data_IF_813375967259
#
_entry.id   IF_813375967259
#
_cell.length_a   1.000
_cell.length_b   1.000
_cell.length_c   1.000
_cell.angle_alpha   90.00
_cell.angle_beta   90.00
_cell.angle_gamma   90.00
#
_symmetry.space_group_name_H-M   'P 1'
#
loop_
_entity.id
_entity.type
_entity.pdbx_description
1 polymer ?
#
# COMPACT_ATOMS: atom_id res chain seq x y z
N UNK A 1 -12.73 14.03 19.20
CA UNK A 1 -12.17 12.90 18.68
C UNK A 1 -10.89 11.99 19.11
N UNK A 2 -10.34 11.22 19.03
CA UNK A 2 -9.21 10.63 19.78
C UNK A 2 -8.36 9.69 18.68
N UNK A 3 -7.23 10.23 18.74
CA UNK A 3 -5.74 10.02 17.70
C UNK A 3 -6.06 8.65 17.80
N UNK A 4 -5.67 8.03 16.37
CA UNK A 4 -5.36 6.80 16.17
C UNK A 4 -4.04 6.67 16.87
N UNK A 5 -3.56 5.50 17.47
CA UNK A 5 -2.66 4.64 18.41
C UNK A 5 -1.06 4.57 16.81
N UNK A 6 -1.35 4.61 16.26
CA UNK A 6 -0.96 5.00 14.78
C UNK A 6 -0.27 6.09 14.38
N UNK A 7 0.66 6.88 14.00
CA UNK A 7 0.91 8.26 14.30
C UNK A 7 1.70 7.69 12.56
N UNK A 8 1.39 8.80 11.37
CA UNK A 8 2.55 8.90 10.25
C UNK A 8 3.09 10.24 10.47
N UNK A 9 4.39 10.03 10.58
CA UNK A 9 5.17 11.60 11.38
C UNK A 9 5.48 11.99 9.74
N UNK A 10 5.94 10.92 8.91
CA UNK A 10 5.75 12.08 7.70
C UNK A 10 6.16 10.42 6.08
N UNK A 11 5.98 11.03 5.09
CA UNK A 11 6.06 10.18 3.96
C UNK A 11 6.32 11.02 2.75
N UNK A 12 7.08 10.18 1.99
CA UNK A 12 7.78 10.73 0.64
C UNK A 12 7.55 9.56 -0.72
N UNK A 13 7.71 9.95 -2.08
CA UNK A 13 7.06 8.66 -3.42
C UNK A 13 9.07 8.79 -3.54
N UNK A 14 9.66 7.92 -3.66
CA UNK A 14 10.77 7.39 -4.31
C UNK A 14 10.73 7.23 -5.91
N UNK A 15 9.94 6.93 -5.98
CA UNK A 15 9.61 6.24 -7.67
C UNK A 15 8.07 6.74 -7.78
N UNK A 16 7.66 7.35 -8.92
CA UNK A 16 6.49 7.33 -9.75
C UNK A 16 6.55 6.76 -10.99
N UNK A 17 6.16 5.91 -11.88
CA UNK A 17 6.41 5.95 -13.43
C UNK A 17 4.59 5.88 -13.81
N UNK A 18 4.25 6.46 -14.86
CA UNK A 18 3.22 6.23 -15.45
C UNK A 18 3.44 6.22 -16.79
N UNK A 19 2.87 5.37 -17.55
CA UNK A 19 3.08 5.30 -19.39
C UNK A 19 1.28 4.84 -19.86
N UNK A 20 1.00 5.81 -20.61
CA UNK A 20 -0.32 5.48 -21.38
C UNK A 20 0.42 4.61 -22.00
N UNK A 21 -0.68 3.25 -22.52
CA UNK A 21 -0.97 2.31 -23.13
C UNK A 21 -1.32 3.05 -24.87
N UNK A 22 -0.64 3.03 -25.83
CA UNK A 22 -1.15 3.38 -27.09
C UNK A 22 -1.50 3.00 -27.78
N UNK A 23 -1.28 1.33 -27.16
CA UNK A 23 -2.69 -0.19 -27.87
C UNK A 23 -3.90 -0.21 -27.38
N UNK A 24 -4.83 0.77 -26.13
CA UNK A 24 -5.17 0.76 -25.57
C UNK A 24 -6.63 1.30 -26.38
N UNK A 25 -7.81 0.18 -26.18
CA UNK A 25 -8.72 0.07 -27.65
C UNK A 25 -10.02 1.07 -26.35
N UNK A 26 -10.54 1.45 -26.37
CA UNK A 26 -11.58 2.03 -25.39
C UNK A 26 -12.91 1.40 -25.63
N UNK A 27 -13.24 1.04 -26.51
CA UNK A 27 -14.19 -0.22 -27.22
C UNK A 27 -14.34 -1.04 -27.03
N UNK A 28 -13.32 -1.89 -26.75
CA UNK A 28 -12.98 -2.97 -26.41
C UNK A 28 -13.32 -3.22 -24.52
N UNK A 29 -13.60 -2.27 -23.51
CA UNK A 29 -13.96 -2.21 -22.53
C UNK A 29 -12.18 -2.27 -21.98
N UNK A 30 -11.98 -1.83 -20.70
CA UNK A 30 -10.98 -2.10 -19.73
C UNK A 30 -11.14 -1.56 -18.30
N UNK A 31 -11.41 -2.75 -17.88
CA UNK A 31 -10.92 -2.26 -16.52
C UNK A 31 -9.92 -3.06 -15.95
N UNK A 32 -9.98 -2.54 -14.56
CA UNK A 32 -8.15 -2.66 -14.09
C UNK A 32 -8.99 -4.42 -13.07
N UNK A 33 -7.96 -5.11 -13.42
CA UNK A 33 -8.53 -6.34 -12.98
C UNK A 33 -7.59 -6.84 -11.76
N UNK A 34 -7.49 -7.42 -11.17
CA UNK A 34 -6.46 -7.67 -9.89
C UNK A 34 -5.15 -8.64 -10.60
N UNK A 35 -5.52 -8.88 -11.79
CA UNK A 35 -4.09 -9.94 -12.32
C UNK A 35 -3.19 -9.01 -12.97
N UNK A 36 -1.99 -9.31 -11.77
CA UNK A 36 -1.34 -8.13 -12.53
C UNK A 36 -0.59 -6.84 -11.99
N UNK A 37 -1.66 -6.60 -10.81
CA UNK A 37 -1.47 -5.52 -9.91
C UNK A 37 -0.98 -5.71 -8.96
N UNK A 38 0.56 -5.73 -8.94
CA UNK A 38 1.49 -6.19 -7.70
C UNK A 38 0.96 -5.23 -6.60
N UNK A 39 0.96 -5.52 -4.94
CA UNK A 39 1.28 -4.74 -4.49
C UNK A 39 1.64 -5.63 -2.90
N UNK A 40 3.31 -5.00 -2.75
CA UNK A 40 4.48 -5.51 -2.06
C UNK A 40 4.37 -4.48 -1.12
N UNK A 41 4.02 -4.45 0.50
CA UNK A 41 4.51 -4.05 1.55
C UNK A 41 5.58 -4.18 2.33
N UNK A 42 6.99 -3.72 2.87
CA UNK A 42 7.98 -4.00 3.44
C UNK A 42 8.37 -2.90 4.64
N UNK A 43 8.69 -3.96 6.01
CA UNK A 43 8.70 -3.23 7.11
C UNK A 43 10.00 -3.39 7.63
N UNK A 44 10.50 -2.21 8.34
CA UNK A 44 11.83 -1.98 9.25
C UNK A 44 11.09 -1.13 10.01
N UNK A 45 11.53 -1.88 11.28
CA UNK A 45 11.36 -1.36 12.78
C UNK A 45 12.69 -0.76 13.24
N UNK A 46 12.66 0.52 13.47
CA UNK A 46 14.33 1.33 14.04
C UNK A 46 14.81 0.39 15.11
N UNK A 47 16.27 0.27 14.73
CA UNK A 47 16.59 -0.35 15.99
C UNK A 47 16.65 -0.18 17.10
N UNK A 48 16.78 1.23 17.66
CA UNK A 48 16.89 1.56 18.71
C UNK A 48 15.13 2.04 19.08
N UNK A 49 14.31 1.95 18.58
CA UNK A 49 12.99 2.06 19.01
C UNK A 49 12.42 1.47 18.61
N UNK A 50 11.47 0.28 18.81
CA UNK A 50 10.49 -0.39 18.48
C UNK A 50 9.35 -0.17 18.41
N UNK A 51 8.70 0.80 18.71
CA UNK A 51 7.25 1.95 18.18
C UNK A 51 7.48 2.49 17.03
N UNK A 52 8.52 2.73 16.77
CA UNK A 52 9.13 3.63 15.11
C UNK A 52 9.92 2.71 14.02
N UNK A 53 8.05 3.11 13.14
CA UNK A 53 8.90 1.63 11.73
C UNK A 53 8.98 2.67 10.79
N UNK A 54 9.96 2.10 9.89
CA UNK A 54 9.69 2.43 8.48
C UNK A 54 8.91 1.30 7.37
N UNK A 55 7.81 2.12 6.81
CA UNK A 55 7.25 1.02 5.87
C UNK A 55 7.09 1.42 4.24
N UNK A 56 7.64 0.51 3.58
CA UNK A 56 7.67 0.61 2.09
C UNK A 56 6.62 0.39 1.38
N UNK A 57 5.71 0.48 0.73
CA UNK A 57 5.26 0.40 -0.30
C UNK A 57 5.49 0.44 -1.87
N UNK A 58 5.59 -0.51 -2.37
CA UNK A 58 5.63 -0.85 -3.69
C UNK A 58 3.74 -1.20 -4.48
N UNK A 59 3.74 -0.41 -5.65
CA UNK A 59 2.45 -0.93 -5.89
C UNK A 59 2.52 -0.35 -7.45
N UNK A 60 2.52 -1.71 -8.28
CA UNK A 60 3.07 -2.01 -9.73
C UNK A 60 2.15 -2.84 -10.51
N UNK A 61 1.79 -2.19 -11.61
CA UNK A 61 0.36 -2.87 -12.94
C UNK A 61 1.58 -2.98 -13.74
N UNK A 62 1.95 -4.03 -14.58
CA UNK A 62 2.93 -4.55 -15.64
C UNK A 62 2.46 -4.55 -16.49
N UNK A 63 3.29 -3.95 -18.04
CA UNK A 63 3.47 -4.09 -19.33
C UNK A 63 3.19 -5.43 -19.43
N UNK A 64 1.78 -6.53 -20.15
CA UNK A 64 2.16 -7.38 -20.50
C UNK A 64 1.08 -7.19 -21.56
N UNK A 65 1.61 -8.47 -22.78
CA UNK A 65 0.95 -8.12 -24.08
C UNK A 65 -0.27 -8.83 -24.15
N UNK A 66 -1.31 -7.62 -24.83
CA UNK A 66 -2.76 -8.46 -24.92
C UNK A 66 -3.11 -7.73 -24.13
N UNK A 67 -3.14 -7.04 -22.86
CA UNK A 67 -3.54 -6.71 -22.01
C UNK A 67 -4.61 -4.63 -22.37
N UNK A 68 -5.59 -5.15 -22.64
CA UNK A 68 -6.74 -3.82 -22.65
C UNK A 68 -6.29 -2.85 -21.49
N UNK A 69 -4.95 -2.47 -21.09
CA UNK A 69 -5.66 -1.20 -20.05
C UNK A 69 -5.48 -0.13 -20.40
N UNK A 70 -5.43 1.00 -19.73
CA UNK A 70 -5.12 2.24 -19.98
C UNK A 70 -3.98 2.89 -19.75
N UNK A 71 -3.20 2.61 -18.73
CA UNK A 71 -1.95 2.52 -18.17
C UNK A 71 -1.40 1.87 -17.72
N UNK A 72 0.32 1.50 -17.47
CA UNK A 72 1.21 0.96 -16.96
C UNK A 72 1.45 2.08 -16.08
N UNK A 73 2.13 1.77 -14.56
CA UNK A 73 2.53 2.15 -13.62
C UNK A 73 3.41 1.56 -12.71
N UNK A 74 3.84 2.21 -12.06
CA UNK A 74 4.65 1.79 -10.44
C UNK A 74 4.89 3.33 -9.64
N UNK A 75 4.60 2.71 -8.37
CA UNK A 75 4.77 3.77 -7.66
C UNK A 75 5.41 2.93 -6.50
N UNK A 76 6.63 3.83 -5.48
CA UNK A 76 7.33 3.47 -4.61
C UNK A 76 7.00 4.25 -3.48
N UNK A 77 6.47 4.32 -1.88
CA UNK A 77 5.88 5.08 -1.25
C UNK A 77 6.64 5.03 0.03
N UNK A 78 7.54 5.84 0.81
CA UNK A 78 8.60 5.20 2.24
C UNK A 78 7.34 6.25 3.12
N UNK A 79 6.93 5.61 4.08
CA UNK A 79 6.52 5.98 5.05
C UNK A 79 7.11 5.75 6.58
N UNK A 80 7.20 6.93 7.37
CA UNK A 80 7.62 7.01 9.04
C UNK A 80 6.34 6.80 9.67
N UNK A 81 6.33 5.43 10.56
CA UNK A 81 5.01 5.62 11.70
C UNK A 81 5.61 5.52 13.21
N UNK A 82 4.81 6.30 13.67
CA UNK A 82 5.30 5.71 15.54
C UNK A 82 3.80 5.52 15.99
N UNK A 83 3.39 4.09 17.02
CA UNK A 83 2.73 3.60 17.74
C UNK A 83 2.86 4.10 19.21
N UNK A 84 1.66 5.00 19.43
CA UNK A 84 1.71 5.21 21.26
C UNK A 84 1.87 4.32 21.87
N UNK A 85 2.87 4.76 23.28
CA UNK A 85 3.08 3.94 24.47
C UNK A 85 1.68 3.56 24.78
N UNK A 86 0.57 4.24 24.83
CA UNK A 86 -0.59 3.59 25.15
C UNK A 86 -1.20 2.29 24.55
N UNK A 87 -0.55 1.91 23.38
CA UNK A 87 -0.92 0.63 22.67
C UNK A 87 0.08 -0.72 23.24
N UNK A 88 -0.75 -2.26 22.95
CA UNK A 88 -0.18 -3.17 23.73
C UNK A 88 1.02 -3.51 22.84
N UNK A 89 1.95 -3.97 23.72
CA UNK A 89 3.51 -4.20 23.03
C UNK A 89 3.10 -5.42 21.61
N UNK A 90 2.71 -6.50 21.87
CA UNK A 90 2.32 -7.76 21.45
C UNK A 90 1.52 -7.52 20.69
N UNK A 91 0.87 -6.48 19.79
CA UNK A 91 -0.18 -6.21 18.76
C UNK A 91 0.58 -4.65 17.83
N UNK A 92 1.68 -4.19 18.25
CA UNK A 92 2.62 -3.45 17.31
C UNK A 92 2.34 -3.26 16.18
N UNK A 93 3.16 -4.65 16.11
CA UNK A 93 3.45 -5.00 14.67
C UNK A 93 2.24 -5.61 13.69
N UNK A 94 1.35 -5.68 14.18
CA UNK A 94 0.12 -6.02 13.52
C UNK A 94 -0.46 -5.01 13.21
N UNK A 95 -0.83 -3.69 14.06
CA UNK A 95 -1.09 -2.47 13.84
C UNK A 95 -0.56 -1.89 12.87
N UNK A 96 0.61 -1.36 12.76
CA UNK A 96 1.87 -1.19 11.14
C UNK A 96 1.62 -2.42 10.48
N UNK A 97 1.33 -3.25 10.10
CA UNK A 97 1.45 -4.24 8.78
C UNK A 97 -0.24 -3.56 8.43
N UNK A 98 -1.28 -3.64 8.71
CA UNK A 98 -2.62 -3.74 8.66
C UNK A 98 -2.49 -2.15 8.05
N UNK A 99 -2.43 -1.45 8.93
CA UNK A 99 -2.77 0.53 9.17
C UNK A 99 -1.82 0.92 8.82
N UNK A 100 -0.69 0.88 8.64
CA UNK A 100 0.23 1.77 7.98
C UNK A 100 0.43 1.64 6.07
N UNK A 101 0.55 0.24 6.36
CA UNK A 101 -0.33 -0.35 4.54
C UNK A 101 -1.19 0.33 4.07
N UNK A 102 -2.10 0.14 4.75
CA UNK A 102 -3.70 0.92 4.33
C UNK A 102 -3.92 2.18 3.98
N UNK A 103 -2.95 3.16 4.93
CA UNK A 103 -2.72 4.15 4.72
C UNK A 103 -1.82 4.75 3.21
N UNK A 104 -0.45 4.03 3.27
CA UNK A 104 0.23 4.45 2.12
C UNK A 104 -0.55 3.63 1.25
N UNK A 105 -0.97 3.02 0.95
CA UNK A 105 -2.15 2.92 -0.01
C UNK A 105 -3.04 3.52 -0.48
N UNK A 106 -3.90 4.00 0.26
CA UNK A 106 -4.55 5.75 0.32
C UNK A 106 -3.90 6.62 -0.34
N UNK A 107 -2.92 7.11 -0.03
CA UNK A 107 -2.35 7.77 -0.69
C UNK A 107 -1.43 7.31 -1.67
N UNK A 108 -1.24 6.03 -1.96
CA UNK A 108 -0.76 6.25 -3.66
C UNK A 108 -1.92 5.93 -4.18
N UNK A 109 -2.77 5.37 -3.93
CA UNK A 109 -3.97 5.73 -4.69
C UNK A 109 -4.13 6.68 -5.55
N UNK A 110 -4.40 7.72 -4.61
CA UNK A 110 -4.70 9.35 -4.82
C UNK A 110 -3.68 9.71 -6.16
N UNK A 111 -2.40 9.37 -5.48
CA UNK A 111 -1.45 9.97 -6.52
C UNK A 111 -1.37 9.67 -7.83
N UNK A 112 -1.83 8.09 -8.20
CA UNK A 112 -1.66 7.55 -9.18
C UNK A 112 -2.60 7.98 -9.95
N UNK A 113 -4.07 8.15 -9.46
CA UNK A 113 -5.70 8.41 -9.72
C UNK A 113 -4.97 9.70 -10.60
N UNK A 114 -4.54 10.69 -9.73
CA UNK A 114 -3.91 12.41 -10.25
C UNK A 114 -3.19 12.52 -11.11
N UNK A 115 -1.96 11.44 -11.08
CA UNK A 115 -1.21 11.88 -12.51
C UNK A 115 -1.69 11.28 -13.68
N UNK A 116 -2.77 9.84 -13.72
CA UNK A 116 -3.48 9.66 -14.89
C UNK A 116 -4.26 10.41 -15.43
N UNK A 117 -4.90 11.28 -14.42
CA UNK A 117 -5.99 12.07 -14.68
C UNK A 117 -5.10 13.35 -16.09
N UNK A 118 -3.92 13.31 -15.98
CA UNK A 118 -3.39 14.41 -17.15
C UNK A 118 -3.12 13.60 -18.64
N UNK A 119 -3.39 12.07 -18.35
CA UNK A 119 -3.05 11.15 -19.66
C UNK A 119 -4.72 11.80 -20.67
N UNK A 120 -4.24 10.76 -21.49
CA UNK A 120 -4.99 10.97 -22.85
C UNK A 120 -6.27 10.34 -22.69
N UNK A 121 -6.22 8.96 -21.67
CA UNK A 121 -7.25 7.88 -21.20
C UNK A 121 -7.80 8.62 -19.90
N UNK A 122 -8.70 8.01 -19.38
CA UNK A 122 -9.84 8.10 -18.04
C UNK A 122 -8.55 7.72 -17.28
N UNK A 123 -8.76 7.62 -15.87
CA UNK A 123 -7.91 7.64 -14.87
C UNK A 123 -7.89 6.49 -14.17
N UNK A 124 -7.39 4.95 -13.94
CA UNK A 124 -7.59 3.94 -13.19
C UNK A 124 -8.01 4.38 -11.52
N UNK A 125 -8.68 3.61 -11.24
CA UNK A 125 -9.20 3.56 -9.91
C UNK A 125 -8.39 2.06 -9.27
N UNK A 126 -7.59 2.79 -8.28
CA UNK A 126 -7.17 1.33 -7.39
C UNK A 126 -8.09 0.82 -7.16
N UNK A 127 -8.05 -0.65 -6.85
CA UNK A 127 -9.64 -1.25 -5.73
C UNK A 127 -9.17 -0.88 -4.19
N UNK A 128 -10.39 -1.26 -3.49
CA UNK A 128 -9.99 -1.68 -2.05
C UNK A 128 -9.14 -2.86 -2.05
N UNK A 129 -8.83 -2.52 -1.08
CA UNK A 129 -7.42 -3.67 -0.59
C UNK A 129 -7.66 -4.10 1.16
N UNK A 130 -7.81 -5.06 1.38
CA UNK A 130 -7.90 -5.18 2.66
C UNK A 130 -6.02 -5.74 2.90
N UNK A 131 -5.86 -5.38 4.18
CA UNK A 131 -4.41 -5.89 4.77
C UNK A 131 -4.28 -6.29 5.81
N UNK A 132 -5.76 -6.86 6.45
CA UNK A 132 -5.73 -7.52 7.35
C UNK A 132 -5.71 -9.29 7.12
N UNK A 133 -4.95 -9.61 8.29
CA UNK A 133 -4.48 -11.05 7.73
C UNK A 133 -4.36 -11.89 8.90
N UNK A 134 -5.89 -12.79 8.88
CA UNK A 134 -5.90 -13.32 10.14
C UNK A 134 -4.76 -14.50 10.69
N UNK A 135 -3.89 -14.61 10.26
CA UNK A 135 -2.87 -15.50 10.73
C UNK A 135 -1.80 -14.97 11.60
N UNK A 136 -1.82 -13.90 11.54
CA UNK A 136 -0.69 -12.94 12.22
C UNK A 136 -1.65 -12.85 13.80
N UNK A 137 -2.92 -13.34 14.34
CA UNK A 137 -3.52 -13.18 15.13
C UNK A 137 -3.10 -15.06 15.68
N UNK A 138 -3.19 -16.02 14.96
CA UNK A 138 -2.85 -17.49 15.58
C UNK A 138 -1.45 -17.59 16.23
N UNK A 139 -0.93 -16.86 15.69
CA UNK A 139 0.54 -16.81 15.79
C UNK A 139 0.99 -16.03 17.04
N UNK A 140 0.35 -15.36 17.44
CA UNK A 140 0.31 -14.49 18.79
C UNK A 140 -0.19 -14.65 19.86
N UNK A 141 -1.44 -15.60 19.74
CA UNK A 141 -2.05 -16.56 20.98
C UNK A 141 -1.23 -17.24 21.10
N UNK A 142 -0.65 -18.19 19.76
CA UNK A 142 0.08 -19.41 20.14
C UNK A 142 1.65 -18.84 21.48
N UNK A 143 1.80 -18.06 21.54
CA UNK A 143 2.89 -16.95 21.92
C UNK A 143 2.70 -16.90 23.56
N UNK A 144 1.18 -16.55 24.00
CA UNK A 144 0.51 -16.18 25.10
C UNK A 144 0.25 -17.22 25.72
N UNK A 145 -0.22 -18.29 25.37
CA UNK A 145 0.17 -19.67 26.16
C UNK A 145 1.30 -20.72 26.62
N UNK A 146 2.55 -20.38 26.00
CA UNK A 146 3.60 -20.51 26.42
C UNK A 146 4.51 -20.15 27.29
N UNK A 147 3.86 -18.08 27.51
CA UNK A 147 4.44 -18.00 29.01
C UNK A 147 3.82 -18.17 30.43
#
# INVERSE_FOLDING_TARGET
MKRSPLQLENYFITALNVTANRDYNPQQGGELKDEGLEIEPYFTPKADSPRSWQVILHIQLQSASGRNVPYYFMVEIVGFFTVSESYPDDKIEWLVRTNATSVLYSTAREILRNTMAQGPFSPLLLPTASFYLPETFKMLEKNEEKG
#
